data_IF_502610228437
#
_entry.id   IF_502610228437
#
_cell.length_a   1.000
_cell.length_b   1.000
_cell.length_c   1.000
_cell.angle_alpha   90.00
_cell.angle_beta   90.00
_cell.angle_gamma   90.00
#
_symmetry.space_group_name_H-M   'P 1'
#
loop_
_entity.id
_entity.type
_entity.pdbx_description
1 polymer ?
#
# COMPACT_ATOMS: atom_id res chain seq x y z
N UNK A 1 -4.45 42.69 -44.16
CA UNK A 1 -5.72 41.31 -43.31
C UNK A 1 -5.18 40.26 -44.09
N UNK A 2 -5.31 39.06 -43.51
CA UNK A 2 -6.01 38.63 -41.87
C UNK A 2 -4.80 37.48 -41.53
N UNK A 3 -4.99 37.60 -40.01
CA UNK A 3 -4.15 36.59 -38.85
C UNK A 3 -4.29 35.18 -38.87
N UNK A 4 -3.28 34.67 -38.21
CA UNK A 4 -3.28 33.56 -37.95
C UNK A 4 -4.73 33.03 -37.26
N UNK A 5 -4.72 31.28 -36.85
CA UNK A 5 -4.15 30.85 -35.83
C UNK A 5 -4.17 29.33 -36.29
N UNK A 6 -3.15 28.44 -36.53
CA UNK A 6 -2.38 27.76 -35.45
C UNK A 6 -2.73 27.32 -34.25
N UNK A 7 -4.10 25.87 -35.02
CA UNK A 7 -4.67 25.40 -34.14
C UNK A 7 -4.16 24.25 -33.60
N UNK A 8 -4.03 24.79 -31.80
CA UNK A 8 -3.30 23.87 -31.21
C UNK A 8 -3.46 22.40 -30.84
N UNK A 9 -2.44 21.63 -31.18
CA UNK A 9 -2.01 20.48 -30.65
C UNK A 9 -2.42 20.11 -29.37
N UNK A 10 -3.12 19.52 -29.02
CA UNK A 10 -3.08 19.40 -27.83
C UNK A 10 -3.41 17.40 -27.31
N UNK A 11 -2.31 17.13 -27.74
CA UNK A 11 -2.51 15.30 -27.82
C UNK A 11 -2.36 15.20 -26.52
N UNK A 12 -3.33 15.44 -25.56
CA UNK A 12 -3.17 15.00 -23.75
C UNK A 12 -2.74 13.28 -23.84
N UNK A 13 -1.12 13.63 -23.73
CA UNK A 13 -0.17 12.13 -23.04
C UNK A 13 -0.83 11.97 -21.64
N UNK A 14 -1.87 10.97 -21.79
CA UNK A 14 -2.86 10.45 -20.63
C UNK A 14 -1.51 9.03 -20.66
N UNK A 15 -0.60 9.30 -19.44
CA UNK A 15 0.35 8.34 -18.83
C UNK A 15 -1.14 7.41 -17.72
N UNK A 16 -1.73 6.81 -18.90
CA UNK A 16 -2.18 5.58 -18.00
C UNK A 16 -1.01 4.91 -17.18
N UNK A 17 -0.58 5.18 -16.07
CA UNK A 17 0.26 4.48 -15.42
C UNK A 17 -0.50 3.35 -14.86
N UNK A 18 0.05 1.96 -15.47
CA UNK A 18 -0.91 0.67 -14.97
C UNK A 18 -0.53 0.08 -13.66
N UNK A 19 -1.22 0.82 -12.78
CA UNK A 19 -0.96 -0.04 -11.64
C UNK A 19 0.24 -0.13 -9.82
N UNK A 20 1.10 0.61 -11.14
CA UNK A 20 2.46 0.81 -9.58
C UNK A 20 2.13 1.60 -8.67
N UNK A 21 2.51 1.30 -7.54
CA UNK A 21 2.32 2.61 -6.91
C UNK A 21 3.02 3.86 -6.88
N UNK A 22 2.45 4.82 -6.55
CA UNK A 22 3.11 6.23 -6.58
C UNK A 22 4.23 6.60 -5.73
N UNK A 23 5.05 7.21 -6.14
CA UNK A 23 5.82 7.59 -5.07
C UNK A 23 6.01 7.95 -3.72
N UNK A 24 4.54 9.09 -3.80
CA UNK A 24 3.89 9.29 -3.02
C UNK A 24 2.99 8.40 -2.15
N UNK A 25 2.27 7.18 -2.64
CA UNK A 25 2.18 6.25 -1.88
C UNK A 25 2.92 5.36 -1.11
N UNK A 26 3.81 4.63 -1.81
CA UNK A 26 5.01 4.39 -1.15
C UNK A 26 5.76 5.12 0.14
N UNK A 27 5.76 6.58 -0.65
CA UNK A 27 6.13 6.89 1.07
C UNK A 27 5.33 7.27 2.07
N UNK A 28 4.58 6.80 2.46
CA UNK A 28 3.38 6.58 3.30
C UNK A 28 3.81 5.08 4.14
N UNK A 29 4.49 4.47 3.45
CA UNK A 29 5.18 3.02 3.91
C UNK A 29 6.20 3.28 4.99
N UNK A 30 6.65 2.53 5.77
CA UNK A 30 8.02 2.91 6.17
C UNK A 30 9.15 2.09 6.01
N UNK A 31 10.47 2.57 5.95
CA UNK A 31 11.38 2.04 5.58
C UNK A 31 11.48 1.04 5.47
N UNK A 32 11.93 0.55 6.71
CA UNK A 32 12.29 -0.92 6.61
C UNK A 32 11.08 -1.92 6.14
N UNK A 33 9.69 -1.75 6.90
CA UNK A 33 8.47 -2.17 6.00
C UNK A 33 8.91 -2.33 4.49
N UNK A 34 9.35 -1.15 3.62
CA UNK A 34 9.61 -1.31 2.34
C UNK A 34 10.67 -2.30 1.81
N UNK A 35 11.68 -2.39 2.77
CA UNK A 35 12.81 -3.03 2.47
C UNK A 35 11.64 -4.56 2.86
N UNK A 36 11.31 -5.04 3.44
CA UNK A 36 10.19 -6.12 3.44
C UNK A 36 9.38 -6.77 2.30
N UNK A 37 8.58 -5.72 2.46
CA UNK A 37 7.53 -5.73 0.79
C UNK A 37 7.90 -5.52 -0.51
N UNK A 38 8.97 -4.80 -0.54
CA UNK A 38 9.75 -4.52 -2.27
C UNK A 38 11.21 -5.50 -2.18
N UNK A 39 11.63 -6.16 -1.60
CA UNK A 39 12.90 -6.80 -1.50
C UNK A 39 12.43 -7.90 -2.71
N UNK A 40 13.38 -8.02 -3.56
CA UNK A 40 13.01 -9.02 -4.83
C UNK A 40 13.66 -10.51 -4.30
N UNK A 41 13.80 -10.97 -3.20
CA UNK A 41 14.14 -12.03 -3.09
C UNK A 41 13.09 -13.23 -2.55
N UNK A 42 11.50 -12.74 -2.02
CA UNK A 42 10.52 -13.17 -1.61
C UNK A 42 9.64 -14.04 -2.44
N UNK A 43 9.85 -14.42 -3.63
CA UNK A 43 9.50 -14.67 -4.34
C UNK A 43 10.33 -15.96 -5.74
N UNK A 44 10.98 -17.48 -5.66
CA UNK A 44 11.07 -18.39 -6.03
C UNK A 44 11.03 -19.32 -4.94
N UNK A 45 10.22 -19.69 -4.08
CA UNK A 45 9.69 -20.51 -3.12
C UNK A 45 8.54 -21.03 -4.09
N UNK A 46 9.08 -22.52 -4.64
CA UNK A 46 7.50 -23.13 -5.82
C UNK A 46 6.56 -23.62 -4.87
N UNK A 47 5.98 -23.25 -5.63
CA UNK A 47 3.95 -23.69 -5.57
C UNK A 47 3.64 -25.00 -5.30
N UNK A 48 4.25 -25.04 -3.80
CA UNK A 48 3.82 -26.68 -2.98
C UNK A 48 2.20 -26.66 -2.68
N UNK A 49 1.46 -26.98 -4.03
CA UNK A 49 0.25 -27.58 -4.20
C UNK A 49 -0.36 -27.86 -2.91
N UNK A 50 -0.15 -27.27 -2.27
CA UNK A 50 -1.47 -27.47 -0.23
C UNK A 50 -2.32 -25.75 0.16
N UNK A 51 -3.95 -26.56 0.36
CA UNK A 51 -4.43 -25.30 0.20
C UNK A 51 -4.38 -25.16 1.45
N UNK A 52 -3.61 -24.41 1.75
CA UNK A 52 -3.78 -22.87 3.08
C UNK A 52 -2.52 -22.02 2.34
N UNK A 53 -3.13 -20.60 2.37
CA UNK A 53 -2.26 -20.00 1.84
C UNK A 53 -1.22 -19.37 2.89
N UNK A 54 -0.16 -19.81 3.27
CA UNK A 54 0.69 -18.98 3.85
C UNK A 54 1.20 -18.08 3.33
N UNK A 55 0.30 -17.17 2.89
CA UNK A 55 0.84 -15.52 2.62
C UNK A 55 1.48 -15.16 3.70
N UNK A 56 2.81 -14.66 3.45
CA UNK A 56 3.09 -13.76 4.58
C UNK A 56 2.76 -12.63 5.23
N UNK A 57 2.85 -12.39 6.12
CA UNK A 57 1.94 -11.24 6.94
C UNK A 57 2.52 -10.36 7.54
N UNK A 58 2.53 -9.35 7.99
CA UNK A 58 3.37 -8.54 8.42
C UNK A 58 2.52 -7.46 9.63
N UNK A 59 2.73 -7.78 11.10
CA UNK A 59 1.53 -6.95 12.18
C UNK A 59 2.35 -5.36 11.74
N UNK A 60 1.52 -4.11 11.45
CA UNK A 60 1.03 -2.81 10.50
C UNK A 60 0.95 -2.19 11.95
N UNK A 61 1.32 -0.92 12.61
CA UNK A 61 0.32 0.13 12.68
C UNK A 61 0.23 0.72 11.68
N UNK A 62 -1.16 1.16 11.94
CA UNK A 62 -1.55 1.89 10.59
C UNK A 62 -2.31 3.27 10.92
N UNK A 63 -1.63 4.49 10.74
CA UNK A 63 -2.51 5.76 11.07
C UNK A 63 -3.30 6.21 9.63
N UNK A 64 -4.61 6.12 10.30
CA UNK A 64 -5.76 6.80 9.53
C UNK A 64 -6.34 7.65 9.96
N UNK A 65 -7.34 8.41 8.72
CA UNK A 65 -8.18 8.97 9.52
C UNK A 65 -9.76 8.83 9.60
N UNK A 66 -9.61 7.60 8.49
CA UNK A 66 -10.83 6.45 8.24
C UNK A 66 -10.83 5.30 8.09
N UNK A 67 -11.31 4.20 9.34
CA UNK A 67 -11.33 3.16 10.21
C UNK A 67 -12.16 2.38 9.34
N UNK A 68 -13.44 2.88 9.16
CA UNK A 68 -14.80 2.16 8.72
C UNK A 68 -14.04 1.56 7.47
N UNK A 69 -13.17 2.53 6.33
CA UNK A 69 -12.66 2.42 5.03
C UNK A 69 -12.00 1.00 5.05
N UNK A 70 -10.75 1.07 6.31
CA UNK A 70 -10.10 -0.01 6.45
C UNK A 70 -10.59 -1.91 6.55
N UNK A 71 -11.95 -1.49 7.12
CA UNK A 71 -12.74 -2.39 7.29
C UNK A 71 -13.59 -2.65 6.51
N UNK A 72 -14.05 -2.22 5.55
CA UNK A 72 -15.12 -2.55 4.17
C UNK A 72 -14.10 -2.79 3.38
N UNK A 73 -12.81 -2.84 3.16
CA UNK A 73 -11.75 -3.28 2.41
C UNK A 73 -11.54 -4.70 3.17
N UNK A 74 -11.82 -5.34 3.68
CA UNK A 74 -11.23 -6.49 4.21
C UNK A 74 -10.15 -6.80 4.96
N UNK A 75 -9.42 -5.56 5.67
CA UNK A 75 -8.28 -5.48 6.17
C UNK A 75 -8.76 -5.76 7.74
N UNK A 76 -7.94 -6.93 8.46
CA UNK A 76 -8.14 -7.25 9.36
C UNK A 76 -7.69 -6.42 10.57
N UNK A 77 -8.18 -5.63 10.96
CA UNK A 77 -8.18 -4.65 12.14
C UNK A 77 -8.30 -5.46 13.31
N UNK A 78 -7.16 -5.59 14.12
CA UNK A 78 -6.82 -6.19 15.83
C UNK A 78 -7.11 -5.25 16.37
N UNK A 79 -6.72 -3.76 16.43
CA UNK A 79 -7.35 -2.54 17.34
C UNK A 79 -7.53 -1.14 16.75
N UNK A 80 -8.89 -0.47 17.33
CA UNK A 80 -8.17 0.89 17.05
C UNK A 80 -7.95 1.73 17.39
N UNK A 81 -7.44 2.78 17.97
CA UNK A 81 -7.90 3.92 18.69
C UNK A 81 -7.37 5.15 18.50
N UNK A 82 -8.65 5.75 18.05
CA UNK A 82 -9.17 7.33 17.60
C UNK A 82 -8.20 6.83 16.19
N UNK A 83 -6.90 7.46 15.35
CA UNK A 83 -6.65 7.40 13.86
C UNK A 83 -5.26 6.14 13.83
N UNK A 84 -4.94 5.43 14.91
CA UNK A 84 -3.97 4.67 15.23
C UNK A 84 -4.60 2.78 15.00
N UNK A 85 -4.63 2.41 13.92
CA UNK A 85 -5.25 0.87 13.47
C UNK A 85 -4.14 -0.19 13.70
N UNK A 86 -4.08 -1.25 14.34
CA UNK A 86 -3.52 -2.20 14.83
C UNK A 86 -3.53 -3.49 13.24
N UNK A 87 -3.05 -4.63 12.67
CA UNK A 87 -3.96 -5.01 11.64
C UNK A 87 -2.52 -6.18 11.30
N UNK A 88 -2.84 -7.50 10.89
CA UNK A 88 -1.75 -8.43 10.36
C UNK A 88 -2.19 -8.75 9.08
N UNK A 89 -1.30 -7.90 8.13
CA UNK A 89 -1.89 -7.97 6.96
C UNK A 89 -0.69 -8.77 6.20
N UNK A 90 -1.41 -8.57 5.05
CA UNK A 90 -0.18 -9.31 3.62
C UNK A 90 0.29 -8.28 2.57
N UNK A 91 1.14 -8.71 1.67
CA UNK A 91 1.87 -7.56 1.08
C UNK A 91 0.82 -7.09 0.34
N UNK A 92 0.13 -7.72 -0.28
CA UNK A 92 -1.53 -7.18 -1.23
C UNK A 92 -2.32 -6.26 -0.11
N UNK A 93 -2.41 -6.50 1.03
CA UNK A 93 -3.05 -5.45 1.89
C UNK A 93 -2.56 -4.59 2.36
N UNK A 94 -1.29 -4.18 1.91
CA UNK A 94 -0.20 -3.28 2.59
C UNK A 94 -0.24 -2.27 1.53
N UNK A 95 -0.36 -2.79 -0.24
CA UNK A 95 -0.08 -2.21 -1.14
C UNK A 95 -1.15 -1.25 -1.41
N UNK A 96 -2.66 -1.89 -1.20
CA UNK A 96 -3.76 -1.16 -1.20
C UNK A 96 -4.35 -0.50 -0.18
N UNK A 97 -3.75 -0.74 1.49
CA UNK A 97 -3.96 0.41 2.44
C UNK A 97 -3.11 1.78 1.87
N UNK A 98 -2.00 1.77 1.49
CA UNK A 98 -1.20 2.63 1.20
C UNK A 98 -1.59 3.59 -0.06
N UNK A 99 -2.48 3.33 -1.02
CA UNK A 99 -3.29 3.66 -1.44
C UNK A 99 -3.92 4.94 -1.26
N UNK A 100 -4.83 4.58 -0.28
CA UNK A 100 -5.98 4.98 0.32
C UNK A 100 -5.37 6.59 0.80
N UNK A 101 -6.38 7.67 0.56
CA UNK A 101 -6.13 8.93 0.91
C UNK A 101 -6.41 9.62 2.12
N UNK A 102 -7.02 8.07 3.18
CA UNK A 102 -7.07 8.54 4.72
C UNK A 102 -6.14 8.29 5.07
N UNK A 103 -5.04 7.18 4.38
CA UNK A 103 -4.21 6.76 5.07
C UNK A 103 -2.92 8.01 5.10
N UNK A 104 -2.10 8.15 6.66
CA UNK A 104 -0.95 8.88 6.70
C UNK A 104 0.52 8.18 6.76
N UNK A 105 0.27 6.72 7.67
CA UNK A 105 1.51 6.38 7.40
C UNK A 105 1.14 4.64 8.01
N UNK A 106 2.07 3.94 7.38
CA UNK A 106 2.38 2.74 7.83
C UNK A 106 3.37 2.16 7.82
N UNK A 107 3.33 1.43 9.20
CA UNK A 107 4.52 0.99 10.12
C UNK A 107 4.40 -0.34 10.26
N UNK A 108 6.07 -1.12 10.75
CA UNK A 108 6.32 -2.33 10.91
C UNK A 108 5.67 -2.03 12.81
N UNK A 109 4.62 -2.88 13.10
CA UNK A 109 4.14 -3.24 14.61
C UNK A 109 5.26 -3.67 15.06
N UNK A 110 5.73 -2.65 16.49
CA UNK A 110 6.88 -4.07 17.00
C UNK A 110 6.27 -4.90 17.87
N UNK A 111 6.96 -5.71 17.52
CA UNK A 111 6.46 -7.32 18.29
C UNK A 111 8.05 -6.82 19.15
N UNK A 112 7.83 -5.95 20.11
CA UNK A 112 8.86 -6.29 21.11
C UNK A 112 9.32 -7.68 21.79
N UNK A 113 9.93 -8.42 20.86
CA UNK A 113 10.64 -9.32 21.61
C UNK A 113 11.04 -8.67 22.29
N UNK A 114 11.38 -9.72 23.54
CA UNK A 114 12.06 -9.18 25.14
C UNK A 114 13.46 -9.70 24.54
N UNK A 115 14.55 -8.91 24.78
CA UNK A 115 15.83 -9.04 24.83
C UNK A 115 16.17 -10.07 25.49
#
# INVERSE_FOLDING_TARGET
>A
MLMLPFMCSFTLAGCFSRGELSKTDRAKIDPDLQKEVFAKNSAQQPEAKSEVSNARTWEVIIRTRDVAKLKEMGIPVRSAMGNIVTASVTRKQILKIAKLPSVTSIELGSTNYPQ
#
